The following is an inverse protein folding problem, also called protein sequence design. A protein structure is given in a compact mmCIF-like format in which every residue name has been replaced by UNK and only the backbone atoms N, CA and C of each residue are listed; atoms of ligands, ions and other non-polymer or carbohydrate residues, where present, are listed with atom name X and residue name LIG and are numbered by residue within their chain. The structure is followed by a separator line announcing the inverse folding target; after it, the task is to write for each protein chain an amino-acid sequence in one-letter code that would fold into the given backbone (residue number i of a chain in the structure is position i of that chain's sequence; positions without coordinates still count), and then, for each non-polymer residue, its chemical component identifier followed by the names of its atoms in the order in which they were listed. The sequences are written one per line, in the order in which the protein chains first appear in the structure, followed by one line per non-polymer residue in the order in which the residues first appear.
data_IF_543282304300
#
_entry.id   IF_543282304300
#
_cell.length_a   1.000
_cell.length_b   1.000
_cell.length_c   1.000
_cell.angle_alpha   90.00
_cell.angle_beta   90.00
_cell.angle_gamma   90.00
#
_symmetry.space_group_name_H-M   'P 1'
#
loop_
_entity.id
_entity.type
_entity.pdbx_description
1 polymer ?
#
# COMPACT_ATOMS: atom_id res chain seq x y z
N UNK A 1 -15.36 29.41 -9.62
CA UNK A 1 -15.66 27.96 -8.36
C UNK A 1 -15.83 26.74 -8.76
N UNK A 2 -15.96 25.98 -9.68
CA UNK A 2 -15.51 24.39 -10.41
C UNK A 2 -14.65 23.83 -9.78
N UNK A 3 -13.41 24.34 -9.49
CA UNK A 3 -12.07 23.42 -9.11
C UNK A 3 -12.04 22.25 -8.08
N UNK A 4 -12.74 22.82 -6.96
CA UNK A 4 -12.49 22.00 -5.84
C UNK A 4 -13.67 21.13 -6.60
N UNK A 5 -14.59 20.91 -6.76
CA UNK A 5 -15.62 19.47 -7.45
C UNK A 5 -14.90 18.66 -8.30
N UNK A 6 -14.31 19.46 -9.22
CA UNK A 6 -13.00 18.23 -10.26
C UNK A 6 -11.51 17.64 -9.45
N UNK A 7 -11.13 18.34 -8.68
CA UNK A 7 -9.93 18.04 -7.56
C UNK A 7 -10.40 16.86 -6.75
N UNK A 8 -9.41 15.69 -6.91
CA UNK A 8 -10.24 14.42 -5.94
C UNK A 8 -11.56 13.80 -6.31
N UNK A 9 -12.33 14.38 -7.40
CA UNK A 9 -13.64 13.83 -8.06
C UNK A 9 -13.92 11.86 -8.17
N UNK A 10 -12.64 11.69 -8.57
CA UNK A 10 -12.68 10.10 -8.83
C UNK A 10 -11.98 9.22 -7.26
N UNK A 11 -13.26 8.42 -7.54
CA UNK A 11 -13.42 7.83 -6.46
C UNK A 11 -11.95 6.21 -5.97
N UNK A 12 -11.60 6.89 -4.96
CA UNK A 12 -9.88 5.77 -4.25
C UNK A 12 -10.50 5.10 -3.57
N UNK A 13 -11.83 4.52 -3.63
CA UNK A 13 -11.93 3.40 -2.10
C UNK A 13 -11.42 1.71 -2.34
N UNK A 14 -11.04 1.68 -3.52
CA UNK A 14 -10.64 0.33 -3.55
C UNK A 14 -9.64 0.36 -5.42
N UNK A 15 -8.49 -1.32 -5.71
CA UNK A 15 -8.13 -0.92 -6.10
C UNK A 15 -6.08 -0.95 -5.93
N UNK A 16 -5.42 -0.65 -6.92
CA UNK A 16 -4.21 -0.78 -6.77
C UNK A 16 -3.87 0.49 -5.86
N UNK A 17 -4.86 1.98 -6.68
CA UNK A 17 -4.73 3.16 -6.30
C UNK A 17 -5.07 3.99 -4.81
N UNK A 18 -6.05 2.67 -3.88
CA UNK A 18 -6.43 3.24 -2.84
C UNK A 18 -5.51 2.82 -1.85
N UNK A 19 -4.52 2.15 -2.42
CA UNK A 19 -3.80 1.53 -0.81
C UNK A 19 -2.17 2.52 -0.80
N UNK A 20 -1.50 2.78 -0.45
CA UNK A 20 -0.22 3.27 -0.43
C UNK A 20 0.59 2.90 0.86
N UNK A 21 1.91 2.34 0.13
CA UNK A 21 2.88 2.02 1.42
C UNK A 21 3.81 2.99 1.99
N UNK A 22 4.71 2.27 3.29
CA UNK A 22 5.14 3.25 3.70
C UNK A 22 5.90 4.16 2.71
N UNK A 23 6.78 3.95 1.46
CA UNK A 23 7.03 4.25 0.31
C UNK A 23 6.21 5.04 -0.15
N UNK A 24 5.10 5.35 -0.32
CA UNK A 24 4.20 6.12 -0.95
C UNK A 24 4.39 5.48 -2.67
N UNK A 25 4.01 4.14 -3.00
CA UNK A 25 4.88 3.52 -4.49
C UNK A 25 3.81 2.35 -4.04
N UNK A 26 2.78 1.94 -4.90
CA UNK A 26 1.77 1.23 -4.36
C UNK A 26 1.96 -0.02 -5.75
N UNK A 27 3.40 -0.34 -6.32
CA UNK A 27 3.86 -1.14 -7.03
C UNK A 27 4.69 -2.08 -6.11
N UNK A 28 4.72 -3.35 -6.06
CA UNK A 28 5.04 -4.30 -4.95
C UNK A 28 4.90 -4.53 -4.18
N UNK A 29 3.10 -4.31 -3.05
CA UNK A 29 2.59 -4.14 -2.32
C UNK A 29 1.87 -5.07 -1.49
N UNK A 30 2.23 -5.58 -0.63
CA UNK A 30 1.36 -6.59 0.09
C UNK A 30 0.50 -6.54 0.96
N UNK A 31 -0.56 -6.52 0.54
CA UNK A 31 -1.45 -6.66 1.60
C UNK A 31 -2.40 -7.66 2.60
N UNK A 32 -1.01 -9.15 1.97
CA UNK A 32 -1.46 -10.08 3.35
C UNK A 32 -1.53 -9.67 4.79
N UNK A 33 -2.55 -10.05 5.18
CA UNK A 33 -1.81 -9.90 6.62
C UNK A 33 -2.21 -8.54 7.17
N UNK A 34 -2.88 -7.46 6.21
CA UNK A 34 -3.06 -5.91 6.56
C UNK A 34 -1.88 -5.86 6.69
N UNK A 35 -1.06 -5.66 6.34
CA UNK A 35 0.80 -5.57 6.31
C UNK A 35 0.86 -4.45 5.49
N UNK A 36 0.49 -4.21 4.55
CA UNK A 36 0.35 -2.33 3.49
C UNK A 36 1.58 -2.45 3.34
N UNK A 37 2.78 -2.99 3.26
CA UNK A 37 4.02 -2.83 2.76
C UNK A 37 4.29 -3.31 1.66
N UNK A 38 5.22 -2.43 0.90
CA UNK A 38 6.16 -2.43 0.15
C UNK A 38 8.10 -3.55 0.82
N UNK A 39 8.25 -3.83 -0.03
CA UNK A 39 10.10 -4.30 0.27
C UNK A 39 10.20 -5.02 1.61
N UNK A 40 9.01 -6.05 1.71
CA UNK A 40 8.47 -6.69 2.80
C UNK A 40 10.03 -7.59 3.14
N UNK A 41 10.72 -8.11 2.22
CA UNK A 41 11.78 -8.95 2.57
C UNK A 41 12.64 -8.50 3.87
N UNK A 42 12.57 -6.85 3.53
CA UNK A 42 13.60 -5.91 4.24
C UNK A 42 13.21 -5.94 5.80
N UNK A 43 11.40 -6.00 6.44
CA UNK A 43 11.01 -5.93 7.13
C UNK A 43 10.83 -6.83 8.17
N UNK A 44 11.18 -8.53 6.98
CA UNK A 44 10.46 -9.91 7.65
C UNK A 44 11.09 -10.47 8.91
N UNK A 45 12.40 -9.84 8.77
CA UNK A 45 12.61 -10.13 10.66
C UNK A 45 11.84 -9.66 11.10
N UNK A 46 12.29 -8.03 11.28
CA UNK A 46 11.35 -7.31 12.74
C UNK A 46 10.06 -7.71 12.47
N UNK A 47 9.45 -8.07 12.19
CA UNK A 47 8.17 -8.56 11.88
C UNK A 47 7.82 -10.01 12.49
N UNK A 48 8.86 -10.54 12.64
CA UNK A 48 9.24 -12.01 13.33
C UNK A 48 8.96 -12.73 12.41
N UNK A 49 9.26 -12.98 11.25
CA UNK A 49 8.89 -13.97 9.83
C UNK A 49 9.76 -14.75 9.89
N UNK A 50 10.57 -15.88 9.85
CA UNK A 50 11.51 -16.71 9.93
C UNK A 50 10.96 -17.73 8.54
N UNK A 51 12.32 -18.01 7.75
CA UNK A 51 12.35 -18.85 6.61
C UNK A 51 12.36 -19.90 6.94
N UNK A 52 11.19 -20.91 6.90
CA UNK A 52 11.28 -22.61 7.16
C UNK A 52 12.12 -22.93 5.55
N UNK A 53 13.12 -23.80 5.46
CA UNK A 53 12.87 -24.68 4.36
C UNK A 53 12.15 -25.80 3.86
#
# INVERSE_FOLDING_TARGET
MGHQKLYWSHQRKSGQGSHSCICSNPHGLIWKYRLNMCRFRQYAKDIGLIKLD
#
